data_IF_353954068287
#
_entry.id   IF_353954068287
#
_cell.length_a   1.000
_cell.length_b   1.000
_cell.length_c   1.000
_cell.angle_alpha   90.00
_cell.angle_beta   90.00
_cell.angle_gamma   90.00
#
_symmetry.space_group_name_H-M   'P 1'
#
loop_
_entity.id
_entity.type
_entity.pdbx_description
1 polymer ?
#
# COMPACT_ATOMS: atom_id res chain seq x y z
N UNK A 1 -15.67 10.96 3.22
CA UNK A 1 -15.36 10.35 4.93
C UNK A 1 -15.65 11.29 5.56
N UNK A 2 -16.50 11.36 6.92
CA UNK A 2 -16.96 12.49 7.48
C UNK A 2 -16.04 13.52 7.72
N UNK A 3 -15.72 12.72 8.67
CA UNK A 3 -14.21 13.05 9.62
C UNK A 3 -13.57 13.90 8.83
N UNK A 4 -13.08 13.44 7.95
CA UNK A 4 -11.83 14.66 6.67
C UNK A 4 -12.47 15.58 5.97
N UNK A 5 -13.72 15.79 5.92
CA UNK A 5 -14.71 17.12 5.63
C UNK A 5 -14.74 17.99 6.39
N UNK A 6 -15.36 17.19 7.85
CA UNK A 6 -15.47 18.08 9.25
C UNK A 6 -14.18 18.78 9.48
N UNK A 7 -13.32 18.28 9.13
CA UNK A 7 -11.83 18.68 9.95
C UNK A 7 -11.02 19.09 8.85
N UNK A 8 -11.44 19.45 7.47
CA UNK A 8 -10.31 19.48 6.48
C UNK A 8 -9.17 19.15 6.03
N UNK A 9 -8.98 17.17 6.41
CA UNK A 9 -7.95 16.58 6.51
C UNK A 9 -8.28 16.08 4.67
N UNK A 10 -6.01 15.63 4.50
CA UNK A 10 -6.72 15.49 3.08
C UNK A 10 -5.85 13.95 2.97
N UNK A 11 -5.55 13.43 4.52
CA UNK A 11 -5.18 12.20 4.97
C UNK A 11 -6.02 11.87 5.83
N UNK A 12 -6.27 10.47 5.96
CA UNK A 12 -6.90 10.21 8.05
C UNK A 12 -6.20 8.45 8.09
N UNK A 13 -5.21 8.50 9.65
CA UNK A 13 -4.57 7.92 9.95
C UNK A 13 -6.07 7.04 11.04
N UNK A 14 -6.07 5.62 11.04
CA UNK A 14 -6.84 4.98 12.14
C UNK A 14 -5.57 4.16 12.88
N UNK A 15 -5.80 4.18 14.21
CA UNK A 15 -4.60 3.67 15.45
C UNK A 15 -4.67 2.04 15.29
N UNK A 16 -6.29 1.92 15.36
CA UNK A 16 -7.02 0.26 15.63
C UNK A 16 -6.10 -0.26 17.29
N UNK A 17 -4.69 -0.76 16.28
CA UNK A 17 -4.08 -1.43 18.15
C UNK A 17 -3.38 -0.87 18.44
N UNK A 18 -3.17 -0.91 19.81
CA UNK A 18 -4.03 -1.05 20.80
C UNK A 18 -5.19 -0.13 20.86
N UNK A 19 -6.19 -0.42 22.11
CA UNK A 19 -7.60 0.44 22.34
C UNK A 19 -8.67 0.03 21.60
N UNK A 20 -8.44 0.44 20.37
CA UNK A 20 -9.83 0.96 19.65
C UNK A 20 -10.24 -0.39 18.92
N UNK A 21 -9.72 -1.76 18.60
CA UNK A 21 -9.97 -2.85 18.78
C UNK A 21 -10.47 -3.54 19.47
N UNK A 22 -10.80 -3.29 20.84
CA UNK A 22 -11.16 -3.76 21.82
C UNK A 22 -12.52 -3.35 22.47
N UNK A 23 -12.63 -1.75 21.30
CA UNK A 23 -14.60 -1.34 21.68
C UNK A 23 -15.05 -1.83 20.48
N UNK A 24 -14.45 -1.83 18.95
CA UNK A 24 -15.28 -1.48 17.89
C UNK A 24 -14.38 -2.80 17.08
N UNK A 25 -15.89 -3.52 16.12
CA UNK A 25 -15.18 -4.46 15.10
C UNK A 25 -14.35 -3.48 14.43
N UNK A 26 -13.40 -4.49 13.44
CA UNK A 26 -12.07 -3.82 12.86
C UNK A 26 -12.86 -3.18 11.30
N UNK A 27 -12.58 -1.92 11.00
CA UNK A 27 -12.44 -1.40 10.04
C UNK A 27 -11.63 -1.50 8.66
N UNK A 28 -11.40 -2.49 8.34
CA UNK A 28 -10.34 -2.93 7.08
C UNK A 28 -10.99 -2.80 6.18
N UNK A 29 -12.42 -3.41 5.96
CA UNK A 29 -12.60 -3.00 4.69
C UNK A 29 -13.45 -1.82 4.36
N UNK A 30 -13.55 -0.55 5.27
CA UNK A 30 -13.63 0.53 4.86
C UNK A 30 -12.51 1.52 4.72
N UNK A 31 -10.86 1.26 5.78
CA UNK A 31 -9.70 1.51 5.04
C UNK A 31 -9.34 0.90 3.95
N UNK A 32 -9.31 0.16 3.31
CA UNK A 32 -9.20 -0.09 1.77
C UNK A 32 -9.76 0.60 0.87
N UNK A 33 -11.24 0.60 1.29
CA UNK A 33 -11.83 1.63 0.56
C UNK A 33 -11.80 3.01 0.24
N UNK A 34 -10.99 3.30 1.17
CA UNK A 34 -10.55 5.06 1.07
C UNK A 34 -9.42 5.03 0.22
N UNK A 35 -8.38 4.33 -0.01
CA UNK A 35 -7.67 4.54 -0.81
C UNK A 35 -8.10 4.01 -1.98
N UNK A 36 -9.31 3.63 -2.78
CA UNK A 36 -9.67 3.61 -3.89
C UNK A 36 -10.48 4.89 -4.58
N UNK A 37 -10.18 5.17 -5.62
CA UNK A 37 -11.29 6.05 -6.11
C UNK A 37 -12.24 6.06 -6.45
N UNK A 38 -12.45 4.72 -6.87
CA UNK A 38 -14.24 4.08 -7.04
C UNK A 38 -14.54 3.59 -5.68
N UNK A 39 -15.35 4.41 -4.83
CA UNK A 39 -15.70 4.15 -3.67
C UNK A 39 -17.11 4.42 -3.41
N UNK A 40 -18.12 3.53 -2.38
CA UNK A 40 -19.41 4.13 -2.05
C UNK A 40 -19.54 5.47 -1.94
N UNK A 41 -20.28 6.09 -2.45
CA UNK A 41 -20.53 7.42 -1.92
C UNK A 41 -20.97 8.31 -0.61
N UNK A 42 -19.99 8.75 -0.26
CA UNK A 42 -20.39 8.96 1.42
C UNK A 42 -21.11 10.78 1.47
N UNK A 43 -22.27 10.99 2.11
CA UNK A 43 -22.76 12.58 2.10
C UNK A 43 -21.96 12.88 3.40
N UNK A 44 -22.26 14.36 3.36
CA UNK A 44 -22.51 15.09 4.39
C UNK A 44 -23.68 14.85 5.20
N UNK A 45 -23.29 15.14 6.36
CA UNK A 45 -24.31 14.79 7.28
C UNK A 45 -25.17 16.45 7.55
N UNK A 46 -24.19 17.66 7.61
CA UNK A 46 -25.16 18.76 7.27
C UNK A 46 -25.64 19.35 5.95
N UNK A 47 -25.56 19.09 4.96
CA UNK A 47 -25.62 19.71 3.55
C UNK A 47 -26.01 18.47 2.67
N UNK A 48 -26.12 17.26 3.37
CA UNK A 48 -26.49 16.51 2.05
C UNK A 48 -25.24 16.02 0.83
N UNK A 49 -24.77 16.57 0.79
CA UNK A 49 -23.67 16.94 -0.71
C UNK A 49 -22.73 15.49 -0.56
N UNK A 50 -22.49 14.65 -2.12
CA UNK A 50 -21.64 13.62 -1.71
C UNK A 50 -20.02 14.83 -1.41
N UNK A 51 -19.38 13.60 -0.79
CA UNK A 51 -17.95 14.12 -0.42
C UNK A 51 -16.71 12.97 -1.38
N UNK A 52 -15.95 14.10 -1.77
CA UNK A 52 -14.93 13.89 -2.52
C UNK A 52 -15.39 12.82 -3.76
N UNK A 53 -16.32 13.19 -4.87
CA UNK A 53 -16.56 12.58 -5.54
C UNK A 53 -15.87 11.96 -6.71
N UNK A 54 -15.62 10.52 -6.87
CA UNK A 54 -14.50 10.18 -7.89
C UNK A 54 -12.94 10.22 -6.88
N UNK A 55 -12.52 10.29 -5.81
CA UNK A 55 -11.31 10.42 -5.29
C UNK A 55 -11.09 9.91 -4.32
N UNK A 56 -10.30 9.00 -3.87
CA UNK A 56 -9.85 8.25 -2.75
C UNK A 56 -9.63 9.43 -1.85
N UNK A 57 -9.58 9.13 -0.29
CA UNK A 57 -9.47 9.45 1.11
C UNK A 57 -8.07 9.11 1.51
N UNK A 58 -6.88 9.30 1.45
CA UNK A 58 -5.31 9.18 1.86
C UNK A 58 -5.59 8.24 3.04
N UNK A 59 -5.61 7.16 3.32
CA UNK A 59 -5.51 6.34 4.43
C UNK A 59 -4.44 5.60 4.67
N UNK A 60 -3.78 5.67 6.39
CA UNK A 60 -2.45 4.63 6.60
C UNK A 60 -3.24 4.02 7.64
N UNK A 61 -3.08 3.01 7.66
CA UNK A 61 -3.37 1.96 8.83
C UNK A 61 -2.17 2.29 10.00
N UNK A 62 -2.85 2.17 11.47
CA UNK A 62 -1.40 2.12 12.71
C UNK A 62 -1.42 3.16 12.90
N UNK A 63 -1.89 4.83 12.38
CA UNK A 63 -1.77 5.62 12.36
C UNK A 63 0.15 5.92 12.12
N UNK A 64 0.49 5.14 11.71
CA UNK A 64 1.89 5.39 10.58
C UNK A 64 2.05 6.21 9.87
N UNK A 65 2.52 8.05 10.44
CA UNK A 65 2.38 9.15 10.02
C UNK A 65 3.14 8.97 8.77
N UNK A 66 4.33 8.32 9.02
CA UNK A 66 5.62 8.67 7.39
C UNK A 66 4.73 7.61 6.48
N UNK A 67 3.84 6.67 6.91
CA UNK A 67 3.24 6.01 5.22
C UNK A 67 2.32 6.81 5.00
N UNK A 68 1.44 7.85 6.31
CA UNK A 68 0.61 8.80 5.84
C UNK A 68 1.11 10.03 4.76
N UNK A 69 2.57 10.38 5.34
CA UNK A 69 2.68 11.57 4.20
C UNK A 69 3.17 11.03 2.68
N UNK A 70 4.15 9.72 3.02
CA UNK A 70 3.77 9.15 1.87
C UNK A 70 3.28 8.63 0.62
N UNK A 71 1.98 8.19 1.10
CA UNK A 71 0.40 7.82 0.65
C UNK A 71 -0.09 9.41 0.27
N UNK A 72 0.09 10.28 0.91
CA UNK A 72 -0.93 11.77 0.66
C UNK A 72 -0.05 12.11 -0.64
N UNK A 73 1.58 12.26 -0.53
CA UNK A 73 2.17 12.82 -1.90
C UNK A 73 2.21 11.98 -2.81
N UNK A 74 2.18 10.98 -3.13
CA UNK A 74 2.08 9.48 -3.77
C UNK A 74 1.02 9.93 -4.74
N UNK A 75 -0.24 10.18 -4.18
CA UNK A 75 -1.76 10.11 -4.33
C UNK A 75 -2.04 11.20 -5.03
N UNK A 76 -1.09 12.50 -4.60
CA UNK A 76 -1.44 13.96 -5.42
C UNK A 76 -0.07 13.46 -6.60
N UNK A 77 0.98 13.58 -6.75
CA UNK A 77 1.96 13.32 -8.13
C UNK A 77 1.13 12.00 -9.06
N UNK A 78 0.77 11.07 -8.34
CA UNK A 78 0.23 10.31 -9.91
C UNK A 78 -0.97 10.86 -10.35
N UNK A 79 -1.97 11.88 -9.81
CA UNK A 79 -2.69 12.10 -10.31
C UNK A 79 -1.72 13.64 -11.57
N UNK A 80 -1.59 13.65 -11.07
CA UNK A 80 -0.70 15.14 -11.77
C UNK A 80 -0.06 14.40 -12.68
N UNK A 81 0.64 13.35 -12.79
CA UNK A 81 1.44 12.58 -13.82
C UNK A 81 0.42 11.88 -14.56
N UNK A 82 -1.21 11.89 -14.65
CA UNK A 82 -2.43 11.29 -15.28
C UNK A 82 -2.81 9.59 -15.06
N UNK A 83 -1.86 8.84 -13.81
CA UNK A 83 -2.16 7.92 -13.74
C UNK A 83 -2.90 7.40 -12.69
N UNK A 84 -3.23 6.30 -12.12
CA UNK A 84 -3.88 5.39 -11.34
C UNK A 84 -3.57 5.70 -9.93
N UNK A 85 -3.89 6.27 -8.95
CA UNK A 85 -3.40 7.24 -8.08
C UNK A 85 -3.55 6.19 -6.63
N UNK A 86 -4.46 5.06 -6.73
CA UNK A 86 -4.56 3.83 -5.56
C UNK A 86 -3.00 3.72 -5.34
N UNK A 87 -2.98 3.73 -3.94
CA UNK A 87 -1.66 3.45 -3.37
C UNK A 87 -2.21 2.85 -1.76
N UNK A 88 -1.35 2.10 -1.26
CA UNK A 88 -1.26 1.75 0.01
C UNK A 88 -0.11 0.86 0.56
N UNK A 89 0.23 1.38 2.02
CA UNK A 89 1.15 0.55 2.48
C UNK A 89 0.78 -1.03 2.65
N UNK A 90 2.09 -1.73 2.51
CA UNK A 90 1.83 -3.36 2.96
C UNK A 90 3.24 -3.71 4.07
N UNK A 91 3.01 -4.30 4.73
CA UNK A 91 3.95 -4.82 5.65
C UNK A 91 4.76 -5.91 4.46
N UNK A 92 6.16 -5.48 4.68
CA UNK A 92 7.45 -6.32 4.06
C UNK A 92 7.17 -7.56 4.99
N UNK A 93 6.51 -8.70 4.73
CA UNK A 93 5.84 -9.66 5.85
C UNK A 93 7.06 -10.54 5.87
N UNK A 94 7.45 -11.27 4.39
CA UNK A 94 9.10 -12.12 4.47
C UNK A 94 8.95 -12.83 2.96
N UNK A 95 9.73 -13.09 2.56
CA UNK A 95 10.15 -13.84 1.33
C UNK A 95 11.05 -14.69 0.91
N UNK A 96 10.98 -15.50 -0.11
CA UNK A 96 11.99 -16.71 -0.43
C UNK A 96 12.22 -17.04 -2.16
N UNK A 97 13.33 -17.20 -2.60
CA UNK A 97 13.24 -17.36 -3.82
C UNK A 97 12.37 -18.44 -4.43
N UNK A 98 11.47 -17.89 -5.71
CA UNK A 98 10.81 -18.48 -6.12
C UNK A 98 11.29 -19.39 -7.64
N UNK A 99 11.16 -20.45 -8.65
CA UNK A 99 11.41 -20.54 -9.84
C UNK A 99 10.62 -21.57 -10.36
N UNK A 100 9.54 -20.56 -11.42
CA UNK A 100 8.42 -21.23 -11.84
C UNK A 100 7.58 -20.44 -12.76
N UNK A 101 7.07 -20.53 -13.72
CA UNK A 101 6.15 -19.70 -14.59
C UNK A 101 6.71 -18.56 -14.57
N UNK A 102 7.61 -18.26 -15.34
CA UNK A 102 8.74 -17.33 -16.01
C UNK A 102 9.06 -16.51 -14.73
N UNK A 103 8.99 -16.60 -13.67
CA UNK A 103 9.21 -16.28 -12.56
C UNK A 103 11.19 -16.90 -11.83
N UNK A 104 11.98 -16.35 -12.13
CA UNK A 104 13.31 -16.78 -11.10
C UNK A 104 14.02 -16.07 -10.38
N UNK A 105 12.86 -15.95 -9.12
CA UNK A 105 13.78 -14.16 -7.90
C UNK A 105 13.64 -14.61 -6.95
N UNK A 106 13.56 -13.41 -5.90
CA UNK A 106 13.64 -13.38 -4.65
C UNK A 106 12.02 -12.99 -4.78
N UNK A 107 11.05 -13.32 -4.31
CA UNK A 107 9.25 -13.15 -4.11
C UNK A 107 9.42 -12.60 -2.85
N UNK A 108 9.18 -11.40 -2.28
CA UNK A 108 8.46 -10.98 -1.02
C UNK A 108 6.78 -11.20 -1.22
N UNK A 109 6.87 -11.29 0.01
CA UNK A 109 5.03 -11.32 0.35
C UNK A 109 4.75 -9.90 1.11
N UNK A 110 4.09 -8.82 0.08
CA UNK A 110 3.91 -8.11 0.86
C UNK A 110 2.47 -8.10 1.38
N UNK A 111 2.04 -7.67 2.83
CA UNK A 111 0.45 -8.07 3.04
C UNK A 111 0.46 -7.63 4.21
N UNK A 112 -0.65 -6.40 4.33
CA UNK A 112 -0.96 -5.51 5.14
C UNK A 112 -2.00 -6.51 5.78
N UNK A 113 -1.78 -5.64 6.84
CA UNK A 113 -2.74 -6.69 8.31
C UNK A 113 -4.67 -6.54 8.31
N UNK A 114 -5.27 -6.18 7.49
CA UNK A 114 -6.14 -6.18 7.07
C UNK A 114 -6.78 -5.87 5.57
N UNK A 115 -6.59 -4.98 4.89
CA UNK A 115 -7.12 -4.20 3.76
C UNK A 115 -6.36 -3.71 2.56
N UNK A 116 -6.18 -3.72 1.41
CA UNK A 116 -6.05 -3.03 0.21
C UNK A 116 -7.05 -2.39 -0.88
N UNK A 117 -6.72 -1.90 -1.51
CA UNK A 117 -7.82 -1.01 -2.48
C UNK A 117 -8.13 -1.66 -3.43
N UNK A 118 -9.31 -2.11 -4.18
CA UNK A 118 -9.97 -3.28 -4.79
C UNK A 118 -8.83 -2.94 -6.22
N UNK A 119 -8.79 -1.90 -6.62
CA UNK A 119 -8.04 -1.41 -7.60
C UNK A 119 -6.73 -2.60 -8.02
N UNK A 120 -6.04 -2.72 -6.71
CA UNK A 120 -4.94 -3.31 -7.04
C UNK A 120 -4.31 -4.55 -6.87
N UNK A 121 -6.39 -5.31 -6.79
CA UNK A 121 -6.59 -6.46 -6.77
C UNK A 121 -6.59 -7.34 -8.55
N UNK A 122 -6.32 -8.33 -8.83
CA UNK A 122 -6.74 -8.83 -9.88
C UNK A 122 -8.16 -8.90 -9.94
N UNK A 123 -8.98 -8.34 -10.88
CA UNK A 123 -10.17 -8.21 -11.28
C UNK A 123 -10.75 -7.31 -10.40
N UNK A 124 -10.16 -5.98 -10.29
CA UNK A 124 -10.88 -4.99 -9.19
C UNK A 124 -11.68 -6.13 -8.05
N UNK A 125 -13.03 -5.20 -7.62
CA UNK A 125 -13.66 -5.77 -6.72
C UNK A 125 -14.33 -7.00 -6.78
N UNK A 126 -14.55 -7.73 -8.02
CA UNK A 126 -14.74 -9.02 -8.56
C UNK A 126 -13.93 -9.97 -7.87
N UNK A 127 -12.09 -9.51 -7.72
CA UNK A 127 -11.82 -10.42 -7.28
C UNK A 127 -11.30 -9.86 -5.45
N UNK A 128 -12.35 -8.98 -5.14
CA UNK A 128 -11.79 -9.06 -3.84
C UNK A 128 -12.95 -10.00 -3.04
N UNK A 129 -12.52 -9.88 -1.39
CA UNK A 129 -13.63 -10.76 -0.67
C UNK A 129 -13.43 -10.05 0.44
N UNK A 130 -14.23 -10.09 1.21
CA UNK A 130 -14.19 -9.99 2.95
C UNK A 130 -14.46 -11.09 4.52
N UNK A 131 -13.34 -11.07 4.56
CA UNK A 131 -13.13 -12.11 5.53
C UNK A 131 -13.09 -11.63 6.77
N UNK A 132 -13.62 -12.46 7.60
CA UNK A 132 -13.75 -12.35 8.99
C UNK A 132 -12.00 -11.84 9.45
N UNK A 133 -12.00 -10.64 10.41
CA UNK A 133 -10.75 -10.68 11.05
C UNK A 133 -10.59 -11.90 12.16
N UNK A 134 -8.91 -12.36 12.14
CA UNK A 134 -8.58 -13.24 13.08
C UNK A 134 -8.91 -12.87 14.48
N UNK A 135 -9.85 -13.38 15.38
CA UNK A 135 -10.04 -13.65 16.62
C UNK A 135 -8.62 -12.88 17.67
N UNK A 136 -7.47 -13.74 17.10
CA UNK A 136 -6.77 -13.34 17.95
C UNK A 136 -6.11 -11.75 17.96
N UNK A 137 -5.92 -11.43 16.70
CA UNK A 137 -5.56 -9.76 16.72
C UNK A 137 -6.90 -9.05 16.81
N UNK A 138 -8.03 -9.65 16.26
CA UNK A 138 -9.43 -8.82 16.78
C UNK A 138 -10.66 -9.41 17.21
N UNK A 139 -10.92 -9.34 18.58
CA UNK A 139 -11.67 -10.59 18.84
C UNK A 139 -13.26 -9.94 18.79
N UNK A 140 -13.62 -9.03 18.56
CA UNK A 140 -14.54 -8.34 17.96
C UNK A 140 -15.08 -8.78 16.22
N UNK A 141 -13.91 -9.31 15.35
CA UNK A 141 -14.00 -9.09 14.20
C UNK A 141 -13.90 -8.13 13.42
N UNK A 142 -14.62 -7.94 12.40
CA UNK A 142 -14.58 -7.26 11.41
C UNK A 142 -13.90 -7.68 10.56
N UNK A 143 -14.41 -6.75 9.15
CA UNK A 143 -14.21 -7.79 8.10
C UNK A 143 -13.06 -6.87 7.46
N UNK A 144 -11.99 -7.86 6.78
CA UNK A 144 -10.97 -7.68 6.00
C UNK A 144 -11.10 -7.02 4.50
N UNK A 145 -10.36 -6.71 3.37
CA UNK A 145 -10.52 -6.42 1.76
C UNK A 145 -9.24 -7.18 1.15
N UNK A 146 -9.36 -8.54 1.15
CA UNK A 146 -8.58 -9.32 0.68
C UNK A 146 -8.59 -9.60 -0.86
N UNK A 147 -8.02 -9.62 -1.41
CA UNK A 147 -7.05 -10.12 -2.63
C UNK A 147 -6.14 -10.58 -2.78
N UNK A 148 -5.80 -10.83 -3.89
CA UNK A 148 -4.39 -11.12 -4.84
C UNK A 148 -4.19 -9.83 -5.57
N UNK A 149 -3.13 -9.51 -5.70
CA UNK A 149 -2.60 -7.77 -6.31
C UNK A 149 -2.40 -8.67 -7.62
N UNK A 150 -2.56 -7.48 -8.61
CA UNK A 150 -2.71 -7.70 -10.20
C UNK A 150 -1.07 -7.78 -10.48
N UNK A 151 -0.42 -8.60 -11.56
CA UNK A 151 0.56 -8.41 -11.84
C UNK A 151 0.82 -7.01 -12.56
N UNK A 152 2.28 -6.12 -12.48
CA UNK A 152 2.09 -5.14 -13.08
C UNK A 152 3.45 -4.25 -12.65
N UNK A 153 3.57 -3.00 -12.72
CA UNK A 153 4.95 -2.52 -12.32
C UNK A 153 4.72 -1.47 -11.09
N UNK A 154 5.17 -1.40 -10.14
CA UNK A 154 4.87 -0.59 -9.31
C UNK A 154 6.37 1.14 -8.88
N UNK A 155 6.10 1.60 -8.31
CA UNK A 155 7.06 2.27 -7.51
C UNK A 155 7.06 1.82 -6.13
N UNK A 156 7.95 1.57 -5.31
CA UNK A 156 7.75 1.50 -3.84
C UNK A 156 8.17 2.23 -2.58
N UNK A 157 8.20 2.60 -1.77
CA UNK A 157 9.01 3.88 -1.10
C UNK A 157 8.79 4.04 0.44
N UNK A 158 9.21 4.35 0.87
CA UNK A 158 9.70 4.42 2.37
C UNK A 158 9.78 5.78 3.30
N UNK A 159 9.01 6.73 3.98
CA UNK A 159 9.75 7.62 4.45
C UNK A 159 9.67 7.19 5.75
N UNK A 160 10.81 7.80 6.46
CA UNK A 160 11.16 7.13 7.84
C UNK A 160 11.73 8.45 8.56
N UNK A 161 11.72 8.85 9.57
CA UNK A 161 13.24 9.49 10.61
C UNK A 161 14.24 8.98 10.87
N UNK A 162 15.44 9.59 10.42
CA UNK A 162 16.62 8.77 11.29
C UNK A 162 17.37 10.22 10.85
N UNK A 163 18.34 10.16 12.05
CA UNK A 163 19.43 11.38 12.62
C UNK A 163 18.51 13.14 12.74
N UNK A 164 16.97 13.10 13.02
CA UNK A 164 16.38 13.99 13.20
C UNK A 164 15.79 14.65 12.16
N UNK A 165 16.09 13.96 10.74
CA UNK A 165 15.63 14.18 9.25
C UNK A 165 14.64 13.36 8.89
N UNK A 166 13.74 13.78 8.20
CA UNK A 166 12.78 12.64 7.05
C UNK A 166 14.02 12.30 6.17
N UNK A 167 13.60 10.82 5.89
CA UNK A 167 14.36 10.46 4.77
C UNK A 167 13.13 9.84 4.22
N UNK A 168 13.54 9.49 2.87
CA UNK A 168 12.89 8.28 2.12
C UNK A 168 13.77 7.49 0.81
N UNK A 169 13.48 5.88 1.39
CA UNK A 169 13.74 4.92 0.38
C UNK A 169 13.11 4.77 -0.46
N UNK A 170 13.14 4.60 -1.45
CA UNK A 170 12.24 4.56 -2.99
C UNK A 170 13.30 3.97 -4.30
N UNK A 171 12.12 3.09 -5.09
CA UNK A 171 12.96 2.25 -6.05
C UNK A 171 11.64 1.50 -6.92
N UNK A 172 11.92 1.17 -7.47
CA UNK A 172 10.88 0.47 -8.72
C UNK A 172 10.82 -1.17 -8.48
N UNK A 173 9.44 -1.65 -8.84
CA UNK A 173 9.40 -3.14 -8.19
C UNK A 173 8.34 -3.65 -9.37
N UNK A 174 8.49 -4.86 -9.68
CA UNK A 174 7.30 -5.76 -10.33
C UNK A 174 6.71 -6.94 -9.76
N UNK A 175 5.07 -6.73 -9.53
CA UNK A 175 4.00 -7.32 -9.11
C UNK A 175 4.27 -8.74 -10.18
N UNK A 176 4.43 -9.39 -9.53
CA UNK A 176 4.24 -11.30 -10.05
C UNK A 176 3.22 -11.73 -9.93
N UNK A 177 2.80 -12.55 -10.97
CA UNK A 177 1.55 -13.29 -10.53
C UNK A 177 2.42 -14.89 -10.26
N UNK A 178 1.62 -15.43 -9.31
CA UNK A 178 2.55 -16.91 -9.26
C UNK A 178 1.32 -18.26 -9.32
N UNK A 179 1.68 -19.45 -9.45
CA UNK A 179 0.06 -20.25 -9.73
C UNK A 179 -0.37 -20.20 -8.31
N UNK A 180 -1.63 -20.36 -8.53
CA UNK A 180 -3.07 -20.52 -7.42
C UNK A 180 -2.29 -21.26 -5.86
N UNK A 181 -1.95 -22.20 -6.53
CA UNK A 181 -1.58 -23.00 -5.56
C UNK A 181 -0.24 -22.71 -4.69
N UNK A 182 0.23 -22.05 -5.24
CA UNK A 182 2.17 -21.41 -4.17
C UNK A 182 1.23 -19.99 -3.72
N UNK A 183 0.23 -19.22 -4.05
CA UNK A 183 -0.18 -18.26 -3.41
C UNK A 183 -1.10 -18.47 -2.15
N UNK A 184 -2.04 -19.87 -2.37
CA UNK A 184 -2.48 -19.97 -1.41
C UNK A 184 -1.16 -20.95 0.03
N UNK A 185 -0.61 -21.36 -0.77
CA UNK A 185 0.45 -22.23 0.50
C UNK A 185 1.08 -20.54 1.28
N UNK A 186 1.36 -19.27 0.56
CA UNK A 186 1.97 -18.58 1.31
C UNK A 186 1.05 -17.81 2.02
N UNK A 187 -0.10 -17.73 2.18
CA UNK A 187 -1.22 -17.43 2.53
C UNK A 187 -1.42 -18.42 3.84
N UNK A 188 -1.35 -19.55 3.57
CA UNK A 188 -1.46 -20.48 4.77
C UNK A 188 -0.10 -19.82 5.78
N UNK A 189 1.02 -19.91 5.28
CA UNK A 189 2.33 -19.24 5.69
C UNK A 189 1.91 -17.88 6.59
N UNK A 190 1.09 -17.10 6.84
CA UNK A 190 1.19 -15.69 6.78
C UNK A 190 -0.34 -15.64 7.75
N UNK A 191 -1.38 -14.75 7.15
CA UNK A 191 -2.70 -14.78 7.64
C UNK A 191 -3.35 -14.92 6.30
N UNK A 192 -4.35 -15.64 5.58
CA UNK A 192 -5.04 -16.16 4.56
C UNK A 192 -6.42 -14.81 4.48
N UNK A 193 -7.02 -14.19 5.75
CA UNK A 193 -7.74 -13.31 5.87
C UNK A 193 -7.11 -11.94 5.53
N UNK A 194 -5.85 -11.72 5.06
CA UNK A 194 -5.60 -10.12 4.74
C UNK A 194 -4.78 -10.53 2.90
N UNK A 195 -4.45 -9.39 2.46
CA UNK A 195 -4.81 -9.46 0.96
C UNK A 195 -2.87 -9.53 0.67
N UNK A 196 -2.38 -10.00 -0.57
CA UNK A 196 -1.62 -10.45 -1.06
C UNK A 196 -1.05 -10.06 -1.99
N UNK A 197 0.21 -9.61 -1.96
CA UNK A 197 1.06 -9.20 -3.15
C UNK A 197 2.14 -9.74 -3.00
N UNK A 198 2.60 -10.32 -4.11
CA UNK A 198 4.26 -10.98 -4.44
C UNK A 198 4.57 -10.18 -5.35
N UNK A 199 6.24 -9.51 -4.67
CA UNK A 199 6.86 -8.42 -5.69
C UNK A 199 8.11 -9.39 -5.40
N UNK A 200 8.86 -8.37 -6.71
CA UNK A 200 10.17 -8.57 -6.87
C UNK A 200 10.73 -7.20 -7.03
N UNK A 201 11.30 -6.89 -6.03
CA UNK A 201 12.60 -5.51 -5.76
C UNK A 201 13.47 -5.86 -6.87
N UNK A 202 13.52 -4.64 -8.03
CA UNK A 202 14.37 -4.22 -8.73
C UNK A 202 15.83 -3.91 -8.67
N UNK A 203 16.80 -4.94 -8.50
CA UNK A 203 18.11 -4.52 -8.47
C UNK A 203 18.62 -5.11 -6.59
N UNK A 204 17.78 -5.04 -5.54
CA UNK A 204 17.87 -5.53 -4.32
C UNK A 204 17.74 -6.53 -3.55
N UNK A 205 18.80 -7.24 -3.25
CA UNK A 205 18.69 -8.62 -2.84
C UNK A 205 18.14 -8.42 -1.21
N UNK A 206 17.45 -9.66 -0.92
CA UNK A 206 16.95 -9.66 0.13
C UNK A 206 17.96 -9.08 1.76
N UNK A 207 19.67 -9.30 1.90
CA UNK A 207 20.08 -9.27 2.82
C UNK A 207 20.13 -7.37 2.88
N UNK A 208 20.28 -6.76 1.40
CA UNK A 208 20.24 -5.19 1.33
C UNK A 208 19.02 -4.40 1.89
N UNK A 209 18.03 -5.27 1.56
CA UNK A 209 16.66 -4.59 2.16
C UNK A 209 16.18 -4.69 3.64
N UNK A 210 16.93 -5.92 4.33
CA UNK A 210 16.95 -6.00 5.47
C UNK A 210 17.64 -5.57 6.19
N UNK A 211 18.72 -4.86 5.65
CA UNK A 211 19.70 -4.24 6.44
C UNK A 211 19.30 -2.84 6.14
N UNK A 212 18.36 -2.22 5.27
CA UNK A 212 18.58 -0.80 4.55
C UNK A 212 17.19 -0.38 5.48
N UNK A 213 15.89 -1.00 5.01
CA UNK A 213 14.80 -0.55 4.98
C UNK A 213 14.14 -0.32 6.83
N UNK A 214 13.81 0.98 6.95
CA UNK A 214 13.71 1.07 8.52
C UNK A 214 12.60 0.87 8.85
N UNK A 215 11.49 0.09 8.33
CA UNK A 215 10.24 -0.15 8.74
C UNK A 215 9.71 -1.62 8.74
N UNK A 216 8.62 -1.70 9.31
CA UNK A 216 7.52 -3.12 9.16
C UNK A 216 7.13 -2.71 7.55
N UNK A 217 6.48 -1.14 7.40
CA UNK A 217 6.12 -0.80 6.59
C UNK A 217 6.30 -0.32 4.90
N UNK A 218 5.50 -0.71 3.73
CA UNK A 218 6.85 -0.17 2.37
C UNK A 218 5.28 0.58 1.60
N UNK A 219 5.36 1.68 1.09
CA UNK A 219 3.79 1.84 0.32
C UNK A 219 4.33 1.59 -1.09
N UNK A 220 2.99 1.39 -1.46
CA UNK A 220 3.32 1.01 -3.21
C UNK A 220 2.25 1.49 -3.72
N UNK A 221 2.52 1.66 -5.39
CA UNK A 221 1.87 2.52 -6.39
C UNK A 221 1.95 1.85 -7.73
N UNK A 222 0.61 1.28 -8.06
CA UNK A 222 1.13 0.93 -9.89
C UNK A 222 1.23 1.87 -10.96
N UNK A 223 2.13 2.01 -11.77
CA UNK A 223 2.55 2.67 -12.65
C UNK A 223 2.11 1.80 -14.42
N UNK A 224 1.76 2.65 -15.29
CA UNK A 224 1.06 2.00 -16.94
C UNK A 224 2.04 1.26 -17.21
N UNK A 225 3.52 1.15 -17.02
CA UNK A 225 4.57 0.37 -17.54
C UNK A 225 5.88 0.51 -16.76
N UNK A 226 6.88 -0.40 -17.27
CA UNK A 226 8.43 -0.37 -16.20
C UNK A 226 8.93 1.18 -16.53
N UNK A 227 8.88 1.43 -17.95
CA UNK A 227 9.27 2.84 -18.25
C UNK A 227 8.73 3.63 -17.63
N UNK A 228 7.32 4.20 -17.16
CA UNK A 228 6.82 4.98 -16.37
C UNK A 228 7.42 4.62 -14.92
N UNK A 229 6.99 3.36 -14.49
CA UNK A 229 7.47 3.27 -13.15
C UNK A 229 9.02 3.77 -13.03
N UNK A 230 9.85 3.71 -13.64
CA UNK A 230 11.20 4.57 -13.26
C UNK A 230 11.28 5.83 -13.58
N UNK A 231 10.09 6.39 -14.97
CA UNK A 231 10.01 7.77 -14.53
C UNK A 231 9.42 8.80 -13.32
N UNK A 232 8.15 7.54 -12.93
CA UNK A 232 7.43 7.95 -11.88
C UNK A 232 8.34 8.16 -10.49
N UNK A 233 8.86 7.23 -10.38
CA UNK A 233 10.40 7.03 -9.46
C UNK A 233 11.49 8.40 -9.09
N UNK A 234 12.09 8.28 -10.40
CA UNK A 234 12.42 9.82 -10.29
C UNK A 234 11.69 11.20 -10.22
N UNK A 235 10.97 11.24 -10.72
CA UNK A 235 9.82 12.71 -10.41
C UNK A 235 9.60 12.75 -8.64
N UNK A 236 8.96 11.38 -8.49
CA UNK A 236 9.05 11.43 -7.42
C UNK A 236 10.02 11.82 -6.07
N UNK A 237 10.97 11.00 -6.34
CA UNK A 237 12.44 11.65 -5.79
C UNK A 237 12.28 13.21 -6.29
N UNK A 238 13.08 13.58 -7.29
CA UNK A 238 13.09 14.87 -7.65
C UNK A 238 11.63 16.01 -6.39
N UNK A 239 10.74 15.59 -6.53
CA UNK A 239 9.42 16.36 -5.75
C UNK A 239 10.16 16.25 -4.38
N UNK A 240 9.85 15.02 -3.80
CA UNK A 240 10.46 14.65 -2.20
C UNK A 240 11.21 15.44 -1.49
N UNK A 241 13.15 15.52 -2.70
CA UNK A 241 14.17 16.50 -2.25
C UNK A 241 13.45 17.91 -2.69
N UNK A 242 12.83 18.04 -3.07
CA UNK A 242 12.75 19.73 -3.30
C UNK A 242 11.77 20.01 -1.84
N UNK A 243 10.97 18.94 -1.67
CA UNK A 243 10.25 19.26 -0.37
C UNK A 243 10.87 19.22 1.16
N UNK A 244 12.48 18.84 1.20
CA UNK A 244 13.31 19.07 1.78
C UNK A 244 13.53 17.36 2.85
N UNK A 245 13.17 16.17 2.27
CA UNK A 245 12.92 14.80 2.41
C UNK A 245 14.53 14.46 1.57
N UNK A 246 15.37 13.75 2.51
CA UNK A 246 16.72 13.23 1.97
C UNK A 246 16.36 12.20 1.45
N UNK A 247 16.17 11.98 -0.07
CA UNK A 247 16.32 10.53 -0.78
C UNK A 247 17.10 9.88 -1.18
N UNK A 248 16.89 8.58 -0.77
CA UNK A 248 17.87 7.42 -1.50
C UNK A 248 17.35 6.49 -2.31
N UNK A 249 18.24 6.63 -3.53
CA UNK A 249 17.30 5.69 -4.82
C UNK A 249 17.83 3.88 -4.59
N UNK A 250 17.24 2.84 -4.39
CA UNK A 250 17.57 1.63 -4.33
C UNK A 250 16.97 1.02 -5.20
N UNK A 251 17.84 0.37 -5.48
CA UNK A 251 18.60 -1.05 -6.40
C UNK A 251 18.62 -0.35 -7.64
N UNK A 252 17.94 -0.87 -9.26
CA UNK A 252 18.13 -0.95 -10.28
C UNK A 252 16.95 0.90 -11.03
N UNK A 253 17.05 1.85 -10.72
CA UNK A 253 16.53 2.76 -10.76
C UNK A 253 17.04 3.94 -11.86
N UNK A 254 17.05 3.13 -13.46
CA UNK A 254 17.29 3.82 -13.88
C UNK A 254 17.21 5.41 -14.14
N UNK A 255 18.84 6.02 -14.49
CA UNK A 255 18.60 7.63 -14.14
C UNK A 255 18.56 8.33 -15.32
N UNK A 256 19.14 7.73 -16.55
CA UNK A 256 19.18 7.84 -17.49
C UNK A 256 18.22 7.18 -18.96
#
# INVERSE_FOLDING_TARGET
VRIADDFGCHAIGIQYQQGLKDLVPASDLAEGLLNNVERPPVKSARSGRVLFPGEAVPHFNEVDECAGLDGLVTYRLWRELGFAPENTLHDLRWGQHFKGEGVNDYVWVFLISGAAPPAHFIGGYRGATSERQPPMYFRLGGGSLKGVSKPGHIVWSRVFIMDGKLQCDLGVAEVVKLPEKETERRWRETTPQWPIMHAVLDGISRDQMMARHKANHIQVVYAPNRKQAHRACRIKAAMLAELGVQVNLCGNVQLA
#
